data_IF_477247519292
#
_entry.id   IF_477247519292
#
_cell.length_a   1.000
_cell.length_b   1.000
_cell.length_c   1.000
_cell.angle_alpha   90.00
_cell.angle_beta   90.00
_cell.angle_gamma   90.00
#
_symmetry.space_group_name_H-M   'P 1'
#
loop_
_entity.id
_entity.type
_entity.pdbx_description
1 polymer ?
#
# COMPACT_ATOMS: atom_id res chain seq x y z
N UNK A 1 10.85 -6.81 -64.60
CA UNK A 1 9.65 -6.26 -63.50
C UNK A 1 10.44 -5.98 -62.74
N UNK A 2 11.87 -5.26 -62.60
CA UNK A 2 12.44 -4.93 -61.55
C UNK A 2 12.90 -3.90 -61.03
N UNK A 3 12.55 -3.46 -59.88
CA UNK A 3 13.43 -2.00 -59.39
C UNK A 3 12.56 -0.73 -59.04
N UNK A 4 11.63 -0.33 -58.31
CA UNK A 4 11.64 0.73 -57.99
C UNK A 4 11.09 1.04 -56.27
N UNK A 5 11.77 0.05 -55.79
CA UNK A 5 12.04 0.08 -54.26
C UNK A 5 12.75 0.58 -53.20
N UNK A 6 14.30 1.01 -54.06
CA UNK A 6 15.42 1.18 -53.74
C UNK A 6 15.46 2.75 -53.43
N UNK A 7 14.25 3.55 -53.86
CA UNK A 7 14.39 4.88 -53.28
C UNK A 7 13.69 5.72 -52.75
N UNK A 8 12.79 4.94 -52.19
CA UNK A 8 11.83 5.32 -50.97
C UNK A 8 12.42 5.56 -50.18
N UNK A 9 13.58 4.04 -49.63
CA UNK A 9 13.96 4.07 -47.90
C UNK A 9 15.68 4.91 -47.62
N UNK A 10 15.90 5.47 -49.04
CA UNK A 10 17.06 6.58 -48.62
C UNK A 10 16.05 7.90 -48.37
N UNK A 11 15.21 8.33 -48.60
CA UNK A 11 14.76 9.77 -48.14
C UNK A 11 14.33 9.13 -46.62
N UNK A 12 13.65 8.44 -46.58
CA UNK A 12 13.11 8.72 -45.13
C UNK A 12 13.91 8.20 -44.10
N UNK A 13 15.28 7.89 -44.62
CA UNK A 13 16.23 7.46 -43.27
C UNK A 13 17.01 8.67 -43.10
N UNK A 14 16.87 9.89 -44.32
CA UNK A 14 17.81 10.64 -43.99
C UNK A 14 16.83 12.13 -43.41
N UNK A 15 15.33 12.02 -44.00
CA UNK A 15 14.76 12.64 -42.56
C UNK A 15 14.77 12.29 -41.24
N UNK A 16 14.73 10.64 -41.51
CA UNK A 16 14.90 10.29 -39.68
C UNK A 16 16.15 10.93 -38.53
N UNK A 17 17.18 10.79 -39.87
CA UNK A 17 18.47 11.16 -39.00
C UNK A 17 18.80 12.79 -38.50
N UNK A 18 18.02 13.86 -39.71
CA UNK A 18 17.84 15.14 -39.36
C UNK A 18 16.81 15.29 -38.07
N UNK A 19 15.49 14.46 -37.81
CA UNK A 19 14.91 14.56 -37.18
C UNK A 19 15.45 14.07 -35.89
N UNK A 20 15.98 13.23 -35.42
CA UNK A 20 16.46 12.27 -34.67
C UNK A 20 18.16 13.23 -33.98
N UNK A 21 18.74 14.54 -34.72
CA UNK A 21 19.84 15.36 -34.37
C UNK A 21 19.23 16.81 -34.35
N UNK A 22 17.86 16.96 -34.54
CA UNK A 22 17.01 18.20 -33.79
C UNK A 22 16.36 17.89 -32.62
N UNK A 23 15.62 16.64 -32.43
CA UNK A 23 15.29 16.38 -31.11
C UNK A 23 16.48 15.89 -29.78
N UNK A 24 17.55 15.67 -30.45
CA UNK A 24 18.53 15.46 -29.50
C UNK A 24 18.98 16.89 -28.49
N UNK A 25 19.09 17.87 -29.77
CA UNK A 25 19.45 19.81 -29.52
C UNK A 25 18.37 19.85 -28.48
N UNK A 26 17.09 19.74 -29.03
CA UNK A 26 15.78 20.06 -28.38
C UNK A 26 15.82 19.36 -26.35
N UNK A 27 16.09 18.32 -26.93
CA UNK A 27 15.74 17.65 -25.22
C UNK A 27 17.53 18.18 -24.40
N UNK A 28 18.45 18.48 -24.65
CA UNK A 28 19.57 19.24 -23.96
C UNK A 28 19.25 20.05 -24.03
N UNK A 29 18.74 21.35 -24.19
CA UNK A 29 18.22 21.88 -24.26
C UNK A 29 16.93 22.67 -23.14
N UNK A 30 15.93 21.16 -22.80
CA UNK A 30 15.58 21.11 -21.61
C UNK A 30 16.13 20.31 -20.55
N UNK A 31 17.26 19.47 -20.49
CA UNK A 31 18.15 19.41 -19.93
C UNK A 31 18.49 20.48 -18.94
N UNK A 32 19.52 21.05 -19.72
CA UNK A 32 19.52 22.07 -18.87
C UNK A 32 19.14 23.43 -18.43
N UNK A 33 17.80 23.52 -19.16
CA UNK A 33 16.96 24.08 -18.56
C UNK A 33 16.44 23.74 -16.85
N UNK A 34 15.83 22.78 -16.97
CA UNK A 34 16.03 21.74 -15.61
C UNK A 34 17.08 21.98 -14.34
N UNK A 35 17.92 21.47 -14.90
CA UNK A 35 19.40 21.88 -14.07
C UNK A 35 19.81 23.20 -13.82
N UNK A 36 19.50 24.37 -14.52
CA UNK A 36 19.31 25.40 -13.70
C UNK A 36 17.94 25.74 -13.01
N UNK A 37 17.14 25.45 -13.84
CA UNK A 37 16.15 25.82 -12.15
C UNK A 37 16.68 24.72 -10.63
N UNK A 38 16.81 23.62 -10.84
CA UNK A 38 17.47 22.83 -9.52
C UNK A 38 18.74 23.34 -8.87
N UNK A 39 18.99 24.09 -9.69
CA UNK A 39 20.83 24.65 -9.13
C UNK A 39 20.06 25.95 -8.33
N UNK A 40 18.95 27.12 -8.97
CA UNK A 40 18.43 28.30 -8.29
C UNK A 40 17.55 27.98 -7.38
N UNK A 41 16.42 27.04 -7.41
CA UNK A 41 15.21 26.72 -6.58
C UNK A 41 15.37 25.60 -5.43
N UNK A 42 15.96 24.75 -6.38
CA UNK A 42 15.91 23.25 -5.25
C UNK A 42 15.04 22.24 -6.08
N UNK A 43 15.12 20.58 -5.32
CA UNK A 43 14.23 19.57 -5.91
C UNK A 43 13.04 19.49 -5.68
N UNK A 44 12.54 20.76 -4.98
CA UNK A 44 10.95 20.77 -5.03
C UNK A 44 10.04 21.28 -6.10
N UNK A 45 10.73 22.05 -6.23
CA UNK A 45 10.21 22.93 -7.59
C UNK A 45 10.53 21.83 -8.98
N UNK A 46 11.73 21.78 -9.17
CA UNK A 46 12.09 20.67 -10.14
C UNK A 46 10.88 19.70 -10.24
N UNK A 47 10.45 19.33 -9.00
CA UNK A 47 9.20 18.18 -9.16
C UNK A 47 7.56 18.70 -9.27
N UNK A 48 7.66 20.14 -9.15
CA UNK A 48 6.11 20.53 -9.26
C UNK A 48 6.33 21.01 -10.56
N UNK A 49 7.74 21.42 -11.34
CA UNK A 49 7.23 21.91 -12.99
C UNK A 49 7.05 20.78 -13.29
N UNK A 50 7.96 19.30 -13.18
CA UNK A 50 7.64 18.27 -14.03
C UNK A 50 6.13 17.47 -14.02
N UNK A 51 5.76 17.64 -12.75
CA UNK A 51 4.07 17.11 -12.28
C UNK A 51 3.47 18.21 -13.26
N UNK A 52 3.02 19.65 -13.14
CA UNK A 52 2.90 20.80 -14.12
C UNK A 52 2.62 20.14 -15.51
N UNK A 53 4.03 20.16 -15.88
CA UNK A 53 4.29 19.80 -17.27
C UNK A 53 3.55 18.53 -17.75
N UNK A 54 3.35 17.31 -17.25
CA UNK A 54 2.18 16.30 -16.87
C UNK A 54 1.17 16.32 -17.28
N UNK A 55 1.03 17.13 -16.20
CA UNK A 55 -0.62 17.94 -16.24
C UNK A 55 -1.44 18.23 -17.39
N UNK A 56 -0.49 19.07 -17.75
CA UNK A 56 -0.65 20.13 -19.46
C UNK A 56 -0.36 18.62 -20.66
N UNK A 57 0.67 18.41 -20.53
CA UNK A 57 0.90 17.27 -21.52
C UNK A 57 -0.57 16.22 -21.42
N UNK A 58 -0.91 15.80 -20.87
CA UNK A 58 -2.30 14.83 -20.01
C UNK A 58 -3.68 15.88 -20.84
N UNK A 59 -4.02 17.41 -20.34
CA UNK A 59 -4.55 18.31 -21.12
C UNK A 59 -4.95 17.97 -22.43
N UNK A 60 -3.50 18.21 -23.19
CA UNK A 60 -3.59 18.06 -24.72
C UNK A 60 -3.65 16.89 -25.37
N UNK A 61 -4.19 15.73 -24.55
CA UNK A 61 -4.50 13.98 -25.40
C UNK A 61 -2.87 13.62 -26.08
N UNK A 62 -2.21 13.69 -24.81
CA UNK A 62 -1.32 13.16 -24.99
C UNK A 62 -0.96 12.19 -24.00
N UNK A 63 -0.97 11.05 -24.40
CA UNK A 63 -0.78 9.70 -23.89
C UNK A 63 0.68 9.56 -23.30
N UNK A 64 0.82 9.49 -21.70
CA UNK A 64 2.39 9.40 -21.27
C UNK A 64 2.15 7.89 -20.77
N UNK A 65 2.31 7.36 -21.85
CA UNK A 65 2.17 5.67 -21.35
C UNK A 65 2.88 4.94 -20.79
N UNK A 66 2.44 4.11 -20.11
CA UNK A 66 2.37 3.24 -18.81
C UNK A 66 4.71 3.61 -18.53
N UNK A 67 4.88 4.50 -18.44
CA UNK A 67 6.07 4.96 -17.45
C UNK A 67 6.06 4.77 -16.61
N UNK A 68 5.27 5.53 -16.11
CA UNK A 68 4.74 5.84 -14.56
C UNK A 68 4.47 4.62 -13.97
N UNK A 69 4.32 3.40 -14.64
CA UNK A 69 3.86 2.00 -13.91
C UNK A 69 4.55 0.93 -13.99
N UNK A 70 5.40 1.01 -14.77
CA UNK A 70 7.21 0.08 -14.61
C UNK A 70 8.38 1.13 -14.40
N UNK A 71 8.56 1.94 -14.16
CA UNK A 71 9.62 2.06 -13.57
C UNK A 71 10.52 1.18 -12.47
N UNK A 72 11.67 0.84 -12.91
CA UNK A 72 12.25 0.22 -11.83
C UNK A 72 12.41 1.01 -10.60
N UNK A 73 11.58 0.09 -9.46
CA UNK A 73 11.92 0.33 -8.14
C UNK A 73 13.30 1.31 -7.64
N UNK A 74 12.83 2.25 -7.46
CA UNK A 74 14.38 3.24 -6.45
C UNK A 74 13.41 4.04 -5.61
N UNK A 75 14.34 3.66 -4.37
CA UNK A 75 14.78 4.61 -3.40
C UNK A 75 14.70 6.03 -3.35
N UNK A 76 13.64 6.46 -3.49
CA UNK A 76 13.17 8.24 -3.61
C UNK A 76 14.16 9.60 -2.48
N UNK A 77 14.54 8.84 -1.48
CA UNK A 77 15.02 9.37 -0.17
C UNK A 77 15.96 8.90 -0.19
N UNK A 78 17.06 9.23 -0.46
CA UNK A 78 18.51 9.18 0.17
C UNK A 78 18.41 8.50 1.74
N UNK A 79 19.84 7.50 1.86
CA UNK A 79 19.54 7.01 3.02
C UNK A 79 20.46 8.26 4.49
N UNK A 80 21.13 9.47 3.62
CA UNK A 80 21.12 10.71 4.28
C UNK A 80 20.35 11.00 4.36
N UNK A 81 19.31 11.35 4.10
CA UNK A 81 17.70 12.17 4.57
C UNK A 81 16.42 11.61 5.02
N UNK A 82 16.75 10.50 5.42
CA UNK A 82 16.00 9.37 6.29
C UNK A 82 15.78 9.53 7.59
N UNK A 83 14.89 10.18 8.37
CA UNK A 83 15.00 10.47 9.92
C UNK A 83 15.09 9.10 10.42
N UNK A 84 15.58 9.38 11.74
CA UNK A 84 15.98 8.63 12.73
C UNK A 84 14.83 7.61 13.14
N UNK A 85 15.16 6.65 13.11
CA UNK A 85 13.82 5.59 13.32
C UNK A 85 13.23 6.19 14.88
N UNK A 86 11.94 6.33 15.09
CA UNK A 86 11.41 7.05 15.87
C UNK A 86 10.73 5.92 17.40
N UNK A 87 11.13 4.67 16.71
CA UNK A 87 10.79 3.62 18.30
C UNK A 87 11.88 2.96 18.30
N UNK A 88 11.63 2.02 19.15
CA UNK A 88 12.73 0.98 20.15
C UNK A 88 12.91 -0.85 18.81
N UNK A 89 13.22 -0.48 18.01
CA UNK A 89 13.68 -1.21 16.97
C UNK A 89 13.59 -2.80 17.18
N UNK A 90 14.68 -3.14 18.53
CA UNK A 90 14.90 -4.30 19.28
C UNK A 90 13.78 -5.15 20.09
N UNK A 91 13.20 -4.12 20.49
CA UNK A 91 11.79 -4.20 21.12
C UNK A 91 10.57 -4.25 20.57
N UNK A 92 10.72 -3.56 19.24
CA UNK A 92 9.43 -3.83 18.31
C UNK A 92 9.18 -5.23 17.41
N UNK A 93 10.52 -5.52 17.39
CA UNK A 93 11.46 -6.60 16.30
C UNK A 93 10.71 -8.24 17.37
N UNK A 94 10.97 -7.91 18.22
CA UNK A 94 10.75 -9.14 19.78
C UNK A 94 9.20 -9.39 19.58
N UNK A 95 8.58 -7.98 19.61
CA UNK A 95 6.85 -7.79 19.73
C UNK A 95 6.74 -8.66 18.26
N UNK A 96 7.16 -7.98 17.45
CA UNK A 96 6.73 -8.70 15.69
C UNK A 96 6.86 -10.17 15.89
N UNK A 97 8.17 -10.95 16.45
CA UNK A 97 8.23 -11.98 16.83
C UNK A 97 7.19 -13.03 17.35
N UNK A 98 6.78 -12.40 18.60
CA UNK A 98 6.01 -12.72 19.72
C UNK A 98 4.30 -12.97 18.71
N UNK A 99 3.94 -11.70 17.94
CA UNK A 99 2.77 -11.78 17.27
C UNK A 99 3.02 -12.62 16.04
N UNK A 100 3.69 -12.43 15.35
CA UNK A 100 4.12 -13.99 14.38
C UNK A 100 4.37 -15.15 14.69
N UNK A 101 4.27 -15.54 15.65
CA UNK A 101 4.52 -16.83 16.62
C UNK A 101 2.94 -16.97 16.77
N UNK A 102 2.68 -16.36 17.46
CA UNK A 102 1.03 -17.14 18.05
C UNK A 102 0.12 -16.89 16.62
N UNK A 103 0.29 -15.93 16.20
CA UNK A 103 -0.28 -16.28 14.63
C UNK A 103 -0.18 -17.39 13.99
N UNK A 104 0.79 -17.92 13.92
CA UNK A 104 1.26 -19.16 13.79
C UNK A 104 0.53 -20.44 14.13
N UNK A 105 0.66 -20.19 15.63
CA UNK A 105 -0.05 -21.26 16.36
C UNK A 105 -1.53 -21.42 16.90
N UNK A 106 -1.70 -20.21 16.69
CA UNK A 106 -3.11 -20.63 16.40
C UNK A 106 -4.03 -20.82 14.92
N UNK A 107 -3.26 -20.75 13.69
CA UNK A 107 -3.67 -21.46 12.65
C UNK A 107 -3.69 -22.90 12.64
N UNK A 108 -2.69 -23.40 12.88
CA UNK A 108 -1.95 -24.83 13.38
C UNK A 108 -2.92 -25.77 14.33
N UNK A 109 -3.43 -24.90 15.82
CA UNK A 109 -4.37 -25.88 16.43
C UNK A 109 -5.58 -25.47 15.99
N UNK A 110 -6.18 -24.51 14.78
CA UNK A 110 -7.00 -24.90 14.06
C UNK A 110 -7.34 -26.07 12.57
N UNK A 111 -5.70 -26.05 12.26
CA UNK A 111 -5.68 -27.43 11.58
C UNK A 111 -5.65 -28.47 12.40
N UNK A 112 -4.92 -28.90 13.41
CA UNK A 112 -4.77 -30.06 14.45
C UNK A 112 -6.32 -30.51 15.13
N UNK A 113 -7.14 -29.49 15.20
CA UNK A 113 -8.45 -30.04 15.70
C UNK A 113 -9.11 -30.99 14.87
N UNK A 114 -8.77 -31.02 13.78
CA UNK A 114 -9.53 -32.07 12.83
C UNK A 114 -10.92 -31.68 12.42
N UNK A 115 -11.43 -30.90 12.37
CA UNK A 115 -12.43 -30.14 12.07
C UNK A 115 -12.48 -29.39 10.94
N UNK A 116 -10.91 -29.60 9.62
CA UNK A 116 -11.31 -28.90 8.61
C UNK A 116 -11.38 -27.17 8.37
N UNK A 117 -11.26 -27.00 10.01
CA UNK A 117 -11.06 -25.35 10.10
C UNK A 117 -9.54 -24.31 10.01
N UNK A 118 -8.35 -25.02 9.45
CA UNK A 118 -7.56 -24.50 9.42
C UNK A 118 -7.39 -23.23 9.46
N UNK A 119 -6.62 -21.99 8.73
CA UNK A 119 -6.49 -20.82 8.69
C UNK A 119 -5.53 -20.51 7.30
N UNK A 120 -5.16 -19.20 6.78
CA UNK A 120 -4.22 -18.86 6.24
C UNK A 120 -3.12 -17.73 7.00
N UNK A 121 -1.84 -18.42 6.20
CA UNK A 121 -1.00 -17.27 7.18
C UNK A 121 -0.25 -16.79 6.32
N UNK A 122 -0.07 -17.16 5.15
CA UNK A 122 0.82 -16.45 4.25
C UNK A 122 0.99 -14.88 3.93
N UNK A 123 -0.49 -14.86 4.22
CA UNK A 123 -1.28 -13.13 3.85
C UNK A 123 -0.45 -12.44 5.06
N UNK A 124 -0.68 -12.86 6.08
CA UNK A 124 -0.27 -12.22 7.40
C UNK A 124 1.41 -11.43 7.27
N UNK A 125 2.34 -12.96 6.91
CA UNK A 125 3.65 -13.22 7.16
C UNK A 125 4.34 -12.26 6.08
N UNK A 126 3.55 -12.13 4.96
CA UNK A 126 4.33 -10.76 3.80
C UNK A 126 3.69 -9.58 4.66
N UNK A 127 3.30 -9.10 5.42
CA UNK A 127 2.81 -8.13 5.79
C UNK A 127 2.51 -7.87 7.38
N UNK A 128 3.22 -8.62 7.85
CA UNK A 128 3.41 -8.42 9.47
C UNK A 128 4.39 -7.17 9.59
N UNK A 129 5.80 -7.01 9.56
CA UNK A 129 6.38 -5.99 9.42
C UNK A 129 5.67 -5.02 9.51
N UNK A 130 5.05 -4.10 7.87
CA UNK A 130 4.78 -3.16 7.67
C UNK A 130 3.16 -3.00 8.37
N UNK A 131 2.83 -4.09 8.87
CA UNK A 131 1.25 -3.91 9.87
C UNK A 131 1.80 -3.10 11.19
N UNK A 132 2.59 -3.98 11.65
CA UNK A 132 3.52 -3.88 12.86
C UNK A 132 3.48 -2.23 13.23
N UNK A 133 4.61 -1.50 11.96
CA UNK A 133 4.97 -0.56 11.94
C UNK A 133 4.00 0.68 11.65
N UNK A 134 2.98 0.41 10.78
CA UNK A 134 1.23 1.13 10.85
C UNK A 134 1.10 1.24 12.28
N UNK A 135 0.94 -0.07 12.71
CA UNK A 135 -0.07 -0.08 14.18
C UNK A 135 0.84 0.93 15.11
N UNK A 136 2.29 0.90 15.54
CA UNK A 136 3.29 1.39 16.00
C UNK A 136 3.08 2.79 16.54
N UNK A 137 3.33 3.17 15.05
CA UNK A 137 3.84 4.49 14.79
C UNK A 137 2.88 5.93 13.63
N UNK A 138 1.75 4.95 12.92
CA UNK A 138 1.07 5.69 12.01
C UNK A 138 -0.29 5.46 12.96
N UNK A 139 -0.95 4.75 12.89
CA UNK A 139 -2.20 4.46 12.26
C UNK A 139 -2.93 5.28 14.82
N UNK A 140 -3.41 5.80 14.46
CA UNK A 140 -3.87 6.39 16.09
C UNK A 140 -5.07 6.02 16.24
N UNK A 141 -4.91 5.26 17.73
CA UNK A 141 -6.59 4.77 18.63
C UNK A 141 -7.15 5.78 18.52
N UNK A 142 -8.49 5.55 18.90
CA UNK A 142 -9.72 6.66 19.41
C UNK A 142 -9.69 7.05 20.59
N UNK A 143 -10.26 8.36 20.78
CA UNK A 143 -9.70 9.15 21.90
C UNK A 143 -11.27 9.69 22.36
N UNK A 144 -11.44 10.99 23.39
CA UNK A 144 -12.72 11.30 23.30
C UNK A 144 -12.48 12.84 22.20
N UNK A 145 -11.78 13.32 21.87
CA UNK A 145 -11.52 14.19 20.82
C UNK A 145 -11.37 13.99 19.25
N UNK A 146 -11.08 12.50 19.13
CA UNK A 146 -10.52 11.86 18.05
C UNK A 146 -11.13 10.67 17.66
N UNK A 147 -12.30 10.23 16.39
CA UNK A 147 -12.43 8.76 16.23
C UNK A 147 -11.44 8.36 15.98
N UNK A 148 -10.38 8.14 15.83
CA UNK A 148 -9.66 6.87 15.26
C UNK A 148 -9.38 6.81 14.44
N UNK A 149 -8.41 6.12 13.40
CA UNK A 149 -7.77 5.86 12.52
C UNK A 149 -8.66 4.93 12.02
N UNK A 150 -9.04 4.74 10.52
CA UNK A 150 -9.68 3.28 10.39
C UNK A 150 -8.63 2.61 9.47
N UNK A 151 -8.68 1.23 9.80
CA UNK A 151 -7.31 0.50 9.07
C UNK A 151 -8.31 -0.66 8.53
N UNK A 152 -8.37 -0.86 7.20
CA UNK A 152 -9.10 -1.42 6.04
C UNK A 152 -8.44 -3.02 5.96
N UNK A 153 -8.23 -3.98 7.39
CA UNK A 153 -7.56 -5.00 7.06
C UNK A 153 -8.18 -6.57 6.47
N UNK A 154 -7.38 -6.99 5.20
CA UNK A 154 -8.05 -8.43 4.55
C UNK A 154 -8.31 -9.53 5.46
N UNK A 155 -9.28 -10.23 5.64
CA UNK A 155 -9.69 -11.15 6.24
C UNK A 155 -8.40 -12.46 6.40
N UNK A 156 -7.34 -12.84 5.55
CA UNK A 156 -6.30 -13.83 4.99
C UNK A 156 -5.30 -12.91 6.50
N UNK A 157 -5.14 -11.76 6.77
CA UNK A 157 -4.05 -11.33 7.72
C UNK A 157 -5.05 -10.98 9.02
N UNK A 158 -5.90 -11.43 9.07
CA UNK A 158 -6.63 -11.55 10.94
C UNK A 158 -5.87 -12.26 11.45
N UNK A 159 -5.13 -13.61 11.54
CA UNK A 159 -4.46 -13.85 12.53
C UNK A 159 -3.60 -13.10 13.36
N UNK A 160 -2.61 -12.27 12.32
CA UNK A 160 -1.94 -11.10 12.84
C UNK A 160 -2.68 -10.13 13.90
N UNK A 161 -3.76 -9.66 13.57
CA UNK A 161 -4.38 -8.75 14.28
C UNK A 161 -5.21 -9.45 15.77
N UNK A 162 -5.34 -10.71 15.27
CA UNK A 162 -6.09 -11.55 16.53
C UNK A 162 -4.86 -11.53 18.17
N UNK A 163 -3.39 -12.00 17.06
CA UNK A 163 -2.41 -12.51 17.96
C UNK A 163 -2.12 -10.55 18.44
N UNK A 164 -2.35 -9.84 17.85
CA UNK A 164 -1.67 -8.82 18.20
C UNK A 164 -2.74 -8.26 19.79
N UNK A 165 -3.85 -8.18 19.41
CA UNK A 165 -4.80 -7.95 20.05
C UNK A 165 -4.95 -8.74 21.10
N UNK A 166 -4.50 -9.84 21.40
CA UNK A 166 -4.65 -11.17 22.59
C UNK A 166 -3.14 -10.33 23.56
N UNK A 167 -2.32 -10.05 22.70
CA UNK A 167 -0.92 -9.36 23.88
C UNK A 167 -1.01 -8.38 24.11
N UNK A 168 -2.39 -7.17 24.01
CA UNK A 168 -2.66 -5.83 24.13
C UNK A 168 -3.63 -6.38 25.02
N UNK A 169 -4.13 -7.42 25.85
CA UNK A 169 -5.29 -8.08 26.71
C UNK A 169 -6.54 -7.91 26.39
N UNK A 170 -6.70 -7.45 24.97
CA UNK A 170 -8.39 -7.71 24.18
C UNK A 170 -8.85 -8.48 23.89
N UNK A 171 -8.00 -9.68 23.71
CA UNK A 171 -8.76 -10.79 23.63
C UNK A 171 -8.40 -12.05 24.68
N UNK A 172 -8.91 -12.90 25.03
CA UNK A 172 -8.51 -14.17 26.20
C UNK A 172 -7.83 -15.30 24.83
N UNK A 173 -7.29 -16.39 25.87
CA UNK A 173 -6.42 -17.50 25.19
C UNK A 173 -7.71 -18.62 24.73
N UNK A 174 -8.88 -18.59 25.23
CA UNK A 174 -9.69 -19.25 24.71
C UNK A 174 -10.46 -19.04 23.41
N UNK A 175 -10.44 -17.76 23.24
CA UNK A 175 -11.28 -17.00 22.08
C UNK A 175 -9.81 -17.30 21.11
N UNK A 176 -8.88 -17.06 21.39
CA UNK A 176 -7.25 -17.74 20.20
C UNK A 176 -7.79 -18.81 20.19
N UNK A 177 -8.00 -19.59 21.05
CA UNK A 177 -8.26 -21.46 20.49
C UNK A 177 -9.19 -21.75 20.15
N UNK A 178 -10.14 -20.90 19.79
CA UNK A 178 -11.35 -20.99 19.26
C UNK A 178 -11.45 -20.12 17.42
N UNK A 179 -10.27 -19.68 16.89
CA UNK A 179 -10.08 -19.22 15.92
C UNK A 179 -10.81 -19.86 14.69
N UNK A 180 -11.33 -19.03 13.96
CA UNK A 180 -12.31 -19.70 13.05
C UNK A 180 -13.85 -20.35 13.54
N UNK A 181 -13.97 -20.19 14.74
CA UNK A 181 -14.86 -21.19 15.48
C UNK A 181 -15.37 -20.39 16.41
N UNK A 182 -16.51 -19.60 15.56
CA UNK A 182 -17.50 -18.21 16.58
C UNK A 182 -18.55 -18.69 16.98
N UNK A 183 -18.69 -19.76 17.16
CA UNK A 183 -20.36 -20.49 17.39
C UNK A 183 -20.10 -21.36 19.09
N UNK A 184 -18.40 -21.68 18.99
CA UNK A 184 -18.27 -22.08 20.73
C UNK A 184 -19.11 -21.07 21.59
N UNK A 185 -19.23 -22.12 22.48
CA UNK A 185 -20.41 -21.45 23.75
C UNK A 185 -19.30 -20.67 24.36
N UNK A 186 -17.79 -20.74 24.69
CA UNK A 186 -16.90 -20.04 25.22
C UNK A 186 -16.65 -18.71 24.57
N UNK A 187 -16.85 -18.13 23.44
CA UNK A 187 -16.77 -17.46 22.48
C UNK A 187 -15.46 -18.07 21.76
N UNK A 188 -15.50 -17.57 20.29
CA UNK A 188 -14.55 -17.30 19.33
C UNK A 188 -14.35 -16.52 18.06
N UNK A 189 -13.45 -16.44 17.62
CA UNK A 189 -12.85 -15.36 16.57
C UNK A 189 -13.42 -15.70 15.20
N UNK A 190 -14.27 -15.07 14.55
CA UNK A 190 -15.10 -15.34 13.61
C UNK A 190 -14.13 -15.78 11.96
N UNK A 191 -14.25 -16.32 11.51
CA UNK A 191 -13.82 -16.51 10.00
C UNK A 191 -13.67 -15.63 8.79
N UNK A 192 -14.45 -14.54 8.99
CA UNK A 192 -14.86 -13.32 8.66
C UNK A 192 -14.62 -12.34 9.29
N UNK A 193 -13.52 -11.50 9.57
CA UNK A 193 -13.91 -10.76 10.89
C UNK A 193 -15.21 -9.67 10.05
N UNK A 194 -16.25 -9.31 11.23
CA UNK A 194 -16.84 -8.24 11.23
C UNK A 194 -17.56 -7.19 12.39
N UNK A 195 -17.52 -5.97 11.84
CA UNK A 195 -18.39 -5.03 13.23
C UNK A 195 -19.51 -5.73 13.91
N UNK A 196 -20.35 -6.58 13.20
CA UNK A 196 -21.11 -7.35 14.45
C UNK A 196 -20.68 -8.11 15.46
N UNK A 197 -19.90 -8.90 14.66
CA UNK A 197 -18.83 -9.99 16.42
C UNK A 197 -18.01 -9.43 16.75
N UNK A 198 -16.98 -8.32 16.28
CA UNK A 198 -16.18 -8.30 17.65
C UNK A 198 -15.91 -6.16 16.92
N UNK A 199 -16.90 -5.17 17.37
CA UNK A 199 -17.02 -3.96 17.17
C UNK A 199 -15.78 -3.13 17.35
N UNK A 200 -15.15 -4.18 18.58
CA UNK A 200 -13.66 -3.55 19.10
C UNK A 200 -12.73 -3.67 17.99
N UNK A 201 -12.57 -4.44 17.56
CA UNK A 201 -11.55 -4.51 16.73
C UNK A 201 -11.80 -4.64 15.14
N UNK A 202 -12.90 -4.62 14.60
CA UNK A 202 -13.11 -4.12 13.33
C UNK A 202 -13.75 -3.19 12.82
N UNK A 203 -13.42 -2.22 12.41
CA UNK A 203 -14.54 -1.13 12.41
C UNK A 203 -15.39 -1.47 10.84
N UNK A 204 -15.01 -2.34 9.80
CA UNK A 204 -15.35 -2.52 8.91
C UNK A 204 -15.40 -3.91 8.53
N UNK A 205 -16.71 -4.53 8.16
CA UNK A 205 -16.50 -6.00 7.46
C UNK A 205 -15.79 -6.49 6.13
N UNK A 206 -14.92 -7.39 6.83
CA UNK A 206 -13.81 -7.74 5.49
C UNK A 206 -14.25 -8.74 4.83
N UNK A 207 -14.21 -8.79 3.35
CA UNK A 207 -14.78 -9.60 2.56
C UNK A 207 -13.26 -10.01 1.51
N UNK A 208 -13.53 -11.00 0.38
CA UNK A 208 -13.01 -11.68 -0.20
C UNK A 208 -11.67 -10.71 -0.76
N UNK A 209 -10.16 -11.57 -1.29
CA UNK A 209 -9.31 -10.80 -1.62
C UNK A 209 -9.42 -9.75 -3.06
N UNK A 210 -9.04 -8.34 -2.88
CA UNK A 210 -9.41 -7.65 -3.93
C UNK A 210 -10.55 -6.32 -3.70
N UNK A 211 -11.89 -6.83 -2.84
CA UNK A 211 -12.61 -6.11 -2.12
C UNK A 211 -12.27 -5.10 -1.19
N UNK A 212 -11.49 -5.19 -0.18
CA UNK A 212 -11.22 -4.43 0.84
C UNK A 212 -10.66 -2.93 -0.20
N UNK A 213 -9.66 -3.57 -0.67
CA UNK A 213 -8.99 -1.78 -1.58
C UNK A 213 -10.14 -1.20 -1.95
N UNK A 214 -11.17 -1.65 -2.58
CA UNK A 214 -12.17 -1.01 -3.65
C UNK A 214 -12.67 -0.59 -2.49
N UNK A 215 -13.10 -1.12 -1.22
CA UNK A 215 -14.32 -0.84 0.19
C UNK A 215 -13.60 0.42 0.70
N UNK A 216 -12.14 0.54 0.74
CA UNK A 216 -11.54 1.22 1.61
C UNK A 216 -11.39 2.94 0.78
N UNK A 217 -11.54 2.82 -0.68
CA UNK A 217 -12.24 4.02 -1.54
C UNK A 217 -13.40 4.87 -1.30
N UNK A 218 -14.19 3.86 -1.21
CA UNK A 218 -15.55 3.97 -0.83
C UNK A 218 -15.89 4.62 0.68
N UNK A 219 -15.23 4.14 1.52
CA UNK A 219 -15.24 4.80 3.03
C UNK A 219 -14.29 5.79 3.19
N UNK A 220 -13.33 5.95 2.57
CA UNK A 220 -13.08 7.45 2.14
C UNK A 220 -13.68 8.36 1.69
N UNK A 221 -13.86 8.48 0.57
CA UNK A 221 -14.79 9.40 -0.09
C UNK A 221 -16.27 9.38 0.62
N UNK A 222 -16.74 7.90 1.69
CA UNK A 222 -18.28 8.35 2.17
C UNK A 222 -17.41 9.47 3.48
N UNK A 223 -16.60 9.10 4.22
CA UNK A 223 -16.33 10.19 4.81
C UNK A 223 -16.01 11.14 4.83
N UNK A 224 -15.33 11.72 4.12
CA UNK A 224 -15.21 13.48 3.55
C UNK A 224 -16.73 13.79 2.99
N UNK A 225 -17.23 12.82 2.47
CA UNK A 225 -19.22 13.42 2.60
C UNK A 225 -19.68 13.70 3.45
N UNK A 226 -19.60 13.10 4.69
CA UNK A 226 -20.02 13.87 5.98
C UNK A 226 -18.72 14.83 6.76
N UNK A 227 -17.86 14.73 6.59
CA UNK A 227 -16.85 15.76 7.05
C UNK A 227 -17.68 17.11 6.35
N UNK A 228 -17.82 16.89 4.66
CA UNK A 228 -18.42 18.26 4.06
C UNK A 228 -19.15 18.76 4.23
N UNK A 229 -20.41 18.00 5.30
CA UNK A 229 -21.90 18.05 5.81
C UNK A 229 -21.81 18.34 7.05
N UNK A 230 -20.77 18.33 7.61
CA UNK A 230 -20.22 18.46 9.33
C UNK A 230 -20.76 17.48 10.10
N UNK A 231 -20.56 16.37 9.82
CA UNK A 231 -21.60 15.53 9.89
C UNK A 231 -20.66 14.55 10.49
#
# INVERSE_FOLDING_TARGET
KESKTSKVDGIDSLENEKFEKEWAIELNEWTESLQAIKESYGNRQVKDLLASLQQYALSQGVSLGGATLNTPYRNTIPVSDQPAYPGNIELEQKIENIIRWNAMAMVLQGYDSGKGVGGHIATYASTATMTEVALNHFIKSRTDAYQGDMMNIQAHASPGIYSRAFLEGRLSEEELKNFRRELQPEGGLPSYPHPRRRPELWPSPTASMGLNGVSSIYYARFARYLENRGL
#
